data_IF_802101288067
#
_entry.id   IF_802101288067
#
_cell.length_a   1.000
_cell.length_b   1.000
_cell.length_c   1.000
_cell.angle_alpha   90.00
_cell.angle_beta   90.00
_cell.angle_gamma   90.00
#
_symmetry.space_group_name_H-M   'P 1'
#
loop_
_entity.id
_entity.type
_entity.pdbx_description
1 polymer ?
#
# COMPACT_ATOMS: atom_id res chain seq x y z
N UNK A 1 -13.32 26.48 -38.34
CA UNK A 1 -14.97 26.47 -37.63
C UNK A 1 -14.68 27.28 -36.31
N UNK A 2 -14.74 28.49 -35.83
CA UNK A 2 -14.79 28.78 -34.32
C UNK A 2 -15.64 28.12 -33.57
N UNK A 3 -15.32 27.67 -32.30
CA UNK A 3 -15.69 27.93 -30.83
C UNK A 3 -14.88 27.12 -29.91
N UNK A 4 -14.59 28.40 -29.34
CA UNK A 4 -14.08 28.14 -27.62
C UNK A 4 -15.14 27.11 -26.99
N UNK A 5 -14.17 25.44 -26.72
CA UNK A 5 -14.47 24.81 -25.85
C UNK A 5 -13.61 24.60 -25.02
N UNK A 6 -14.20 25.60 -24.04
CA UNK A 6 -13.43 25.31 -22.63
C UNK A 6 -13.46 23.35 -22.14
N UNK A 7 -12.69 22.92 -22.76
CA UNK A 7 -12.81 21.58 -21.27
C UNK A 7 -12.79 21.51 -20.45
N UNK A 8 -14.42 21.22 -20.44
CA UNK A 8 -14.17 20.46 -19.38
C UNK A 8 -13.28 20.21 -18.10
N UNK A 9 -12.98 20.16 -16.98
CA UNK A 9 -11.53 19.58 -16.42
C UNK A 9 -12.28 17.75 -16.12
N UNK A 10 -11.12 17.15 -17.08
CA UNK A 10 -11.33 16.12 -17.41
C UNK A 10 -10.72 15.15 -16.16
N UNK A 11 -11.55 14.12 -15.78
CA UNK A 11 -11.01 13.38 -14.97
C UNK A 11 -10.71 11.31 -15.23
N UNK A 12 -9.69 10.93 -15.27
CA UNK A 12 -9.32 9.67 -15.51
C UNK A 12 -8.94 8.66 -14.55
N UNK A 13 -8.84 7.27 -15.03
CA UNK A 13 -8.27 6.42 -14.01
C UNK A 13 -7.74 5.18 -14.77
N UNK A 14 -6.92 4.94 -13.69
CA UNK A 14 -6.31 3.64 -14.16
C UNK A 14 -6.55 1.90 -13.42
N UNK A 15 -7.15 0.90 -13.50
CA UNK A 15 -7.09 -0.05 -12.51
C UNK A 15 -5.93 -0.57 -12.83
N UNK A 16 -5.19 -0.72 -11.51
CA UNK A 16 -3.93 -0.89 -11.61
C UNK A 16 -3.27 -2.75 -11.36
N UNK A 17 -3.23 -3.58 -11.92
CA UNK A 17 -3.20 -5.06 -11.46
C UNK A 17 -1.85 -5.39 -11.54
N UNK A 18 -1.32 -6.41 -10.28
CA UNK A 18 0.25 -6.81 -10.00
C UNK A 18 0.27 -8.12 -10.02
N UNK A 19 0.48 -9.06 -10.80
CA UNK A 19 0.31 -10.50 -11.19
C UNK A 19 -1.08 -10.70 -11.66
N UNK A 20 -1.80 -10.31 -12.13
CA UNK A 20 -3.16 -10.53 -12.32
C UNK A 20 -3.95 -10.05 -11.21
N UNK A 21 -3.81 -9.71 -9.89
CA UNK A 21 -4.43 -9.26 -8.91
C UNK A 21 -4.25 -7.62 -8.63
N UNK A 22 -6.12 -7.38 -8.90
CA UNK A 22 -6.34 -5.64 -9.08
C UNK A 22 -5.77 -5.26 -7.63
N UNK A 23 -4.97 -3.98 -7.64
CA UNK A 23 -4.25 -3.24 -6.10
C UNK A 23 -5.22 -2.52 -5.75
N UNK A 24 -5.44 -1.76 -7.11
CA UNK A 24 -6.51 -0.43 -6.71
C UNK A 24 -6.36 0.54 -7.83
N UNK A 25 -7.26 1.17 -7.92
CA UNK A 25 -7.34 2.57 -9.02
C UNK A 25 -7.00 3.81 -8.52
N UNK A 26 -6.01 4.34 -9.61
CA UNK A 26 -5.70 5.96 -9.51
C UNK A 26 -6.80 6.70 -10.30
N UNK A 27 -6.93 8.16 -9.86
CA UNK A 27 -7.67 8.75 -10.64
C UNK A 27 -6.78 10.12 -10.75
N UNK A 28 -6.93 10.55 -12.06
CA UNK A 28 -6.12 11.72 -12.28
C UNK A 28 -6.88 12.65 -13.02
N UNK A 29 -6.19 14.01 -12.21
CA UNK A 29 -7.11 15.24 -13.03
C UNK A 29 -6.00 15.74 -14.26
N UNK A 30 -6.32 15.92 -15.66
CA UNK A 30 -5.99 16.87 -16.56
C UNK A 30 -6.12 17.78 -16.21
N UNK A 31 -4.93 18.66 -16.52
CA UNK A 31 -4.62 20.57 -16.97
C UNK A 31 -5.38 20.60 -18.31
N UNK A 32 -6.39 20.63 -18.43
CA UNK A 32 -6.25 21.02 -19.61
C UNK A 32 -6.58 22.25 -20.41
N UNK A 33 -6.58 23.43 -19.91
CA UNK A 33 -6.05 24.71 -19.65
C UNK A 33 -4.56 24.88 -20.20
N UNK A 34 -3.64 24.04 -19.23
CA UNK A 34 -2.24 24.25 -19.69
C UNK A 34 -1.98 23.37 -20.57
N UNK A 35 -1.89 21.84 -20.55
CA UNK A 35 -1.64 20.84 -21.97
C UNK A 35 -2.88 20.09 -22.69
N UNK A 36 -3.31 21.46 -23.08
CA UNK A 36 -4.97 20.93 -23.85
C UNK A 36 -4.28 19.43 -24.73
N UNK A 37 -3.11 19.37 -25.38
CA UNK A 37 -2.80 18.52 -26.47
C UNK A 37 -2.20 17.35 -25.78
N UNK A 38 -1.18 17.87 -24.66
CA UNK A 38 -1.23 15.85 -24.13
C UNK A 38 -2.63 15.78 -23.28
N UNK A 39 -3.34 16.50 -22.82
CA UNK A 39 -4.51 15.96 -22.36
C UNK A 39 -5.56 15.34 -23.21
N UNK A 40 -5.30 16.23 -24.15
CA UNK A 40 -6.49 15.28 -25.33
C UNK A 40 -5.86 13.61 -25.16
N UNK A 41 -4.78 13.39 -25.72
CA UNK A 41 -4.24 12.68 -26.56
C UNK A 41 -4.28 11.50 -25.28
N UNK A 42 -3.84 11.70 -24.08
CA UNK A 42 -3.71 10.92 -22.85
C UNK A 42 -5.32 10.93 -22.40
N UNK A 43 -6.52 11.54 -22.41
CA UNK A 43 -7.79 11.18 -22.90
C UNK A 43 -8.29 10.53 -23.77
N UNK A 44 -8.40 10.52 -24.68
CA UNK A 44 -8.51 9.11 -26.20
C UNK A 44 -8.07 8.25 -25.74
N UNK A 45 -6.68 7.94 -25.16
CA UNK A 45 -5.31 6.77 -25.09
C UNK A 45 -6.40 6.10 -23.83
N UNK A 46 -7.10 6.77 -22.83
CA UNK A 46 -7.82 5.93 -21.89
C UNK A 46 -8.80 5.03 -22.26
N UNK A 47 -9.70 6.10 -23.37
CA UNK A 47 -10.91 5.73 -23.99
C UNK A 47 -10.53 4.26 -25.37
N UNK A 48 -9.67 4.20 -25.26
CA UNK A 48 -8.94 3.27 -26.96
C UNK A 48 -9.14 1.86 -26.40
N UNK A 49 -10.25 1.12 -27.13
CA UNK A 49 -9.80 -0.61 -26.64
C UNK A 49 -8.57 -1.19 -27.02
N UNK A 50 -8.58 -1.07 -28.72
CA UNK A 50 -7.89 -1.31 -29.30
C UNK A 50 -6.39 -1.07 -29.64
N UNK A 51 -6.18 0.22 -29.13
CA UNK A 51 -5.00 1.24 -29.15
C UNK A 51 -4.55 2.20 -28.00
N UNK A 52 -4.70 1.74 -26.55
CA UNK A 52 -5.02 2.62 -25.59
C UNK A 52 -4.48 2.19 -24.32
N UNK A 53 -4.29 2.91 -22.99
CA UNK A 53 -3.75 2.26 -22.26
C UNK A 53 -4.44 1.03 -21.65
N UNK A 54 -5.33 0.38 -21.61
CA UNK A 54 -6.02 -0.53 -21.20
C UNK A 54 -5.24 -1.79 -21.57
N UNK A 55 -4.73 -3.55 -20.52
CA UNK A 55 -3.50 -3.96 -20.63
C UNK A 55 -1.75 -3.51 -21.44
N UNK A 56 -2.08 -2.29 -21.28
CA UNK A 56 -0.20 -1.57 -20.90
C UNK A 56 0.56 -1.83 -20.04
N UNK A 57 1.74 -2.46 -20.21
CA UNK A 57 2.99 -2.51 -18.72
C UNK A 57 3.07 -1.60 -18.21
N UNK A 58 3.71 -1.27 -16.88
CA UNK A 58 4.70 -0.68 -16.08
C UNK A 58 6.16 -1.11 -16.97
N UNK A 59 6.47 -0.73 -17.76
CA UNK A 59 8.26 -0.96 -18.12
C UNK A 59 8.99 -0.52 -17.28
N UNK A 60 9.02 0.33 -16.29
CA UNK A 60 10.08 1.15 -15.51
C UNK A 60 9.49 1.87 -14.01
N UNK A 61 10.17 1.53 -13.53
CA UNK A 61 10.26 2.18 -11.98
C UNK A 61 11.45 2.67 -11.36
N UNK A 62 11.38 4.24 -10.85
CA UNK A 62 12.65 4.19 -10.06
C UNK A 62 12.27 4.65 -8.67
N UNK A 63 12.38 4.63 -7.79
CA UNK A 63 11.83 4.63 -6.38
C UNK A 63 12.48 5.72 -6.13
N UNK A 64 11.78 6.86 -5.25
CA UNK A 64 11.75 8.41 -5.37
C UNK A 64 12.13 8.85 -6.29
N UNK A 65 11.70 8.52 -7.03
CA UNK A 65 11.75 9.43 -8.71
C UNK A 65 10.25 9.24 -9.40
N UNK A 66 10.16 8.24 -10.06
CA UNK A 66 9.27 8.02 -11.11
C UNK A 66 8.55 6.30 -11.29
N UNK A 67 7.37 6.41 -11.70
CA UNK A 67 6.73 5.11 -12.59
C UNK A 67 6.17 5.42 -14.04
N UNK A 68 6.91 4.41 -14.92
CA UNK A 68 6.75 4.91 -16.03
C UNK A 68 6.18 4.00 -17.00
N UNK A 69 5.16 4.28 -17.45
CA UNK A 69 4.18 3.31 -18.80
C UNK A 69 4.21 3.93 -20.07
N UNK A 70 2.96 3.25 -20.77
CA UNK A 70 2.05 4.09 -22.32
C UNK A 70 3.17 3.91 -22.87
N UNK A 71 4.09 2.63 -23.39
CA UNK A 71 4.57 1.82 -24.26
C UNK A 71 3.41 1.15 -24.78
N UNK A 72 2.12 1.65 -25.90
CA UNK A 72 0.88 1.09 -26.42
C UNK A 72 1.43 -0.13 -27.27
N UNK A 73 2.63 0.25 -28.37
CA UNK A 73 3.17 -0.39 -29.04
C UNK A 73 3.78 -1.92 -28.72
N UNK A 74 4.64 -1.47 -28.12
CA UNK A 74 5.33 -3.29 -27.65
C UNK A 74 5.10 -3.21 -26.08
N UNK A 75 4.45 -2.30 -25.50
CA UNK A 75 4.20 -3.26 -24.01
C UNK A 75 2.68 -3.29 -23.78
N UNK A 76 2.16 -3.75 -24.76
CA UNK A 76 0.80 -4.64 -24.70
C UNK A 76 1.24 -5.67 -24.34
N UNK A 77 -0.22 -6.13 -23.05
CA UNK A 77 -0.13 -7.52 -22.77
C UNK A 77 -0.27 -8.45 -23.43
N UNK A 78 -1.19 -8.30 -24.88
CA UNK A 78 -1.61 -9.46 -25.74
C UNK A 78 -0.43 -9.71 -26.60
N UNK A 79 0.66 -8.66 -26.87
CA UNK A 79 1.66 -9.10 -27.65
C UNK A 79 3.31 -8.08 -27.39
N UNK A 80 3.59 -8.41 -26.08
CA UNK A 80 4.74 -8.08 -25.51
C UNK A 80 6.34 -8.13 -26.93
N UNK A 81 6.68 -7.20 -27.25
CA UNK A 81 8.25 -7.24 -27.24
C UNK A 81 9.14 -6.40 -26.39
N UNK A 82 9.65 -8.13 -25.81
CA UNK A 82 10.55 -7.81 -24.86
C UNK A 82 11.61 -6.57 -25.12
N UNK A 83 12.10 -6.90 -26.26
CA UNK A 83 13.48 -6.24 -26.71
C UNK A 83 13.23 -4.60 -27.19
N UNK A 84 12.11 -4.43 -27.49
CA UNK A 84 11.79 -2.87 -27.92
C UNK A 84 10.43 -2.29 -27.08
N UNK A 85 11.01 -3.05 -26.00
CA UNK A 85 9.79 -2.52 -24.82
C UNK A 85 10.71 -0.85 -24.42
N UNK A 86 9.71 0.20 -24.17
CA UNK A 86 10.06 1.42 -24.00
C UNK A 86 10.54 2.17 -25.06
N UNK A 87 10.39 1.78 -26.01
CA UNK A 87 10.64 2.40 -27.51
C UNK A 87 9.59 2.60 -28.33
N UNK A 88 8.67 2.32 -27.76
CA UNK A 88 7.17 2.48 -28.69
C UNK A 88 6.58 3.31 -28.55
N UNK A 89 5.56 3.80 -28.63
CA UNK A 89 4.17 4.88 -28.68
C UNK A 89 3.97 5.74 -29.73
N UNK A 90 2.14 5.60 -29.63
CA UNK A 90 1.97 6.69 -30.30
C UNK A 90 0.62 7.38 -30.14
N UNK A 91 0.95 8.83 -30.66
CA UNK A 91 -0.34 9.66 -30.13
C UNK A 91 -1.19 9.61 -31.10
N UNK A 92 -2.46 10.13 -30.54
CA UNK A 92 -3.90 10.38 -31.34
C UNK A 92 -3.72 11.24 -32.48
N UNK A 93 -2.56 12.15 -32.81
CA UNK A 93 -2.53 12.74 -33.97
C UNK A 93 -2.06 12.38 -35.11
N UNK A 94 -2.84 12.40 -36.26
CA UNK A 94 -2.25 11.26 -37.78
C UNK A 94 -1.18 12.09 -38.25
N UNK A 95 -1.08 13.21 -38.00
CA UNK A 95 0.14 13.60 -39.40
C UNK A 95 1.72 13.80 -38.73
N UNK A 96 2.00 13.22 -37.72
CA UNK A 96 3.39 13.20 -36.67
C UNK A 96 2.76 12.58 -35.47
N UNK A 97 3.43 11.11 -35.43
CA UNK A 97 3.28 10.68 -33.78
C UNK A 97 3.51 11.16 -32.82
N UNK A 98 4.31 12.33 -32.69
CA UNK A 98 5.07 13.10 -31.58
C UNK A 98 3.81 14.96 -32.01
N UNK A 99 3.54 14.98 -30.78
CA UNK A 99 3.30 16.54 -30.43
C UNK A 99 4.06 17.46 -29.68
N UNK A 100 4.20 18.63 -29.91
CA UNK A 100 4.81 19.83 -28.77
C UNK A 100 4.86 19.35 -27.47
N UNK A 101 5.53 19.86 -26.70
CA UNK A 101 5.70 20.65 -25.57
C UNK A 101 4.56 21.33 -24.96
N UNK A 102 3.92 21.52 -23.73
CA UNK A 102 3.28 22.48 -23.19
C UNK A 102 3.50 22.64 -21.60
N UNK A 103 3.30 23.24 -20.92
CA UNK A 103 3.01 23.44 -19.65
C UNK A 103 4.85 22.59 -18.72
N UNK A 104 6.04 23.10 -19.14
CA UNK A 104 7.19 22.66 -19.01
C UNK A 104 7.99 23.54 -18.28
N UNK A 105 7.77 25.17 -18.42
CA UNK A 105 9.04 26.06 -17.71
C UNK A 105 8.36 26.68 -16.47
N UNK A 106 7.50 25.98 -15.59
CA UNK A 106 7.71 26.72 -14.20
C UNK A 106 8.09 25.58 -13.13
N UNK A 107 8.91 25.83 -12.37
CA UNK A 107 9.48 24.77 -11.61
C UNK A 107 8.40 24.06 -10.70
N UNK A 108 7.28 24.79 -10.26
CA UNK A 108 6.29 24.34 -9.09
C UNK A 108 5.74 23.52 -9.97
N UNK A 109 5.10 23.14 -11.17
CA UNK A 109 4.54 21.73 -12.16
C UNK A 109 5.66 20.57 -11.38
N UNK A 110 6.55 20.38 -10.99
CA UNK A 110 7.79 19.21 -10.77
C UNK A 110 7.77 19.24 -9.63
N UNK A 111 7.47 20.07 -8.66
CA UNK A 111 7.90 19.61 -7.23
C UNK A 111 6.40 18.54 -6.77
N UNK A 112 6.40 17.58 -5.91
CA UNK A 112 4.87 16.46 -5.29
C UNK A 112 4.67 16.97 -3.99
N UNK A 113 5.73 17.33 -2.96
CA UNK A 113 5.52 18.30 -2.10
C UNK A 113 5.33 19.68 -1.88
N UNK A 114 4.42 20.37 -1.59
CA UNK A 114 4.28 21.68 -1.06
C UNK A 114 3.50 21.82 -0.16
N UNK A 115 4.57 22.71 0.76
CA UNK A 115 3.53 23.53 2.16
C UNK A 115 2.12 24.41 2.25
N UNK A 116 1.41 24.55 0.77
CA UNK A 116 0.27 24.45 1.05
C UNK A 116 -0.74 23.26 0.92
N UNK A 117 -0.69 22.33 0.95
CA UNK A 117 -1.31 21.40 0.86
C UNK A 117 -1.21 19.94 2.07
N UNK A 118 -1.99 19.72 2.13
CA UNK A 118 -2.40 18.42 3.38
C UNK A 118 -1.60 17.26 3.07
N UNK A 119 -1.57 16.64 1.68
CA UNK A 119 -1.34 15.43 0.83
C UNK A 119 -0.39 15.55 -0.08
N UNK A 120 0.58 15.09 -0.44
CA UNK A 120 1.20 14.75 -1.87
C UNK A 120 0.25 15.00 -2.75
N UNK A 121 0.76 15.84 -4.02
CA UNK A 121 0.48 15.74 -5.62
C UNK A 121 1.63 15.51 -6.80
N UNK A 122 0.97 13.88 -6.28
CA UNK A 122 2.00 13.26 -7.41
C UNK A 122 1.79 13.56 -8.88
N UNK A 123 2.68 14.17 -9.65
CA UNK A 123 2.42 14.72 -11.16
C UNK A 123 2.32 14.13 -12.17
N UNK A 124 1.21 13.97 -13.08
CA UNK A 124 1.66 13.28 -14.68
C UNK A 124 2.54 13.75 -15.65
N UNK A 125 3.26 13.19 -16.04
CA UNK A 125 3.66 14.23 -16.86
C UNK A 125 4.64 13.22 -17.91
N UNK A 126 4.38 13.58 -19.65
CA UNK A 126 4.79 13.01 -20.47
C UNK A 126 6.27 12.59 -20.90
N UNK A 127 6.21 11.71 -21.17
CA UNK A 127 8.09 10.99 -21.41
C UNK A 127 8.05 11.18 -22.46
N UNK A 128 8.96 11.63 -23.45
CA UNK A 128 10.12 11.99 -24.22
C UNK A 128 10.92 11.52 -25.35
N UNK A 129 11.41 11.51 -26.14
CA UNK A 129 12.71 10.95 -26.92
C UNK A 129 14.29 11.68 -26.34
N UNK A 130 13.91 12.81 -25.27
CA UNK A 130 15.34 13.54 -25.52
C UNK A 130 15.19 15.11 -26.09
N UNK A 131 14.45 14.86 -26.98
CA UNK A 131 14.69 16.31 -27.61
C UNK A 131 12.94 16.91 -27.40
N UNK A 132 13.08 18.15 -27.75
CA UNK A 132 11.41 18.72 -27.81
C UNK A 132 10.70 18.58 -28.56
N UNK A 133 9.55 18.32 -27.88
CA UNK A 133 8.15 18.14 -29.45
C UNK A 133 8.27 17.06 -29.52
N UNK A 134 8.62 15.93 -29.08
CA UNK A 134 9.14 14.12 -28.92
C UNK A 134 8.03 13.75 -28.30
N UNK A 135 7.12 14.24 -27.72
CA UNK A 135 5.47 13.49 -27.04
C UNK A 135 4.96 12.55 -27.67
N UNK A 136 4.65 11.14 -27.04
CA UNK A 136 3.63 10.49 -27.76
C UNK A 136 2.21 9.64 -27.09
N UNK A 137 2.65 8.82 -26.56
CA UNK A 137 1.59 7.92 -25.74
C UNK A 137 2.25 7.55 -24.38
N UNK A 138 3.40 7.32 -24.08
CA UNK A 138 4.36 7.11 -22.79
C UNK A 138 4.28 8.27 -22.16
N UNK A 139 4.03 8.05 -20.81
CA UNK A 139 4.00 9.20 -19.65
C UNK A 139 4.59 8.50 -18.18
N UNK A 140 4.81 9.73 -17.23
CA UNK A 140 5.47 8.76 -15.87
C UNK A 140 4.85 9.59 -14.97
N UNK A 141 4.57 8.44 -13.64
CA UNK A 141 4.19 9.67 -12.75
C UNK A 141 5.26 10.32 -11.90
N UNK A 142 5.32 11.14 -11.12
CA UNK A 142 6.60 11.56 -10.46
C UNK A 142 6.34 11.33 -8.97
N UNK A 143 6.75 10.88 -7.79
CA UNK A 143 6.94 10.44 -6.89
C UNK A 143 8.32 10.73 -5.82
N UNK A 144 9.28 11.86 -6.45
CA UNK A 144 9.86 12.35 -6.02
C UNK A 144 9.76 13.99 -5.32
N UNK A 145 9.72 14.20 -4.39
CA UNK A 145 9.46 15.60 -3.43
C UNK A 145 9.82 16.74 -4.30
N UNK A 146 10.81 16.66 -5.31
CA UNK A 146 11.22 17.78 -6.18
C UNK A 146 12.16 17.11 -7.20
N UNK A 147 11.88 17.66 -8.76
CA UNK A 147 12.09 16.72 -9.85
C UNK A 147 12.34 18.37 -10.89
N UNK A 148 12.89 19.48 -10.23
CA UNK A 148 13.70 20.47 -11.06
C UNK A 148 14.38 20.18 -11.96
N UNK A 149 15.29 18.97 -12.25
CA UNK A 149 16.19 18.86 -13.38
C UNK A 149 15.37 18.30 -14.69
N UNK A 150 13.95 18.50 -14.58
CA UNK A 150 12.43 17.94 -15.83
C UNK A 150 12.46 19.33 -16.45
N UNK A 151 12.39 20.04 -15.66
CA UNK A 151 12.13 21.98 -15.88
C UNK A 151 12.61 21.83 -17.39
N UNK A 152 11.61 22.30 -18.44
CA UNK A 152 12.37 23.20 -19.93
C UNK A 152 12.21 21.67 -20.57
N UNK A 153 12.02 19.98 -20.36
CA UNK A 153 12.24 19.00 -21.02
C UNK A 153 11.19 18.35 -21.09
N UNK A 154 9.93 18.13 -20.40
CA UNK A 154 8.73 17.36 -20.21
C UNK A 154 7.58 18.25 -19.63
N UNK A 155 6.46 17.69 -20.58
CA UNK A 155 5.00 18.36 -20.25
C UNK A 155 4.50 17.65 -19.37
N UNK A 156 4.10 18.58 -18.67
CA UNK A 156 3.54 18.22 -16.62
C UNK A 156 2.29 18.30 -17.25
N UNK A 157 0.95 17.24 -16.83
CA UNK A 157 -0.23 17.79 -17.76
C UNK A 157 -1.17 17.17 -17.22
N UNK A 158 -0.83 16.62 -15.66
CA UNK A 158 -1.73 16.39 -14.42
C UNK A 158 -1.51 16.20 -13.43
N UNK A 159 -2.45 15.22 -12.76
CA UNK A 159 -2.00 14.79 -11.17
C UNK A 159 -2.82 14.03 -10.75
N UNK A 160 -1.87 12.66 -9.71
CA UNK A 160 -3.21 12.08 -8.83
C UNK A 160 -3.91 12.87 -7.89
N UNK A 161 -4.86 12.57 -8.08
CA UNK A 161 -6.52 13.07 -6.98
C UNK A 161 -6.99 11.87 -6.54
N UNK A 162 -6.63 10.52 -6.65
CA UNK A 162 -6.93 9.08 -5.46
C UNK A 162 -5.82 8.37 -6.12
N UNK A 163 -5.85 7.35 -5.33
CA UNK A 163 -5.30 6.11 -5.57
C UNK A 163 -3.62 6.23 -5.38
N UNK A 164 -2.76 7.39 -4.35
CA UNK A 164 -1.93 7.68 -4.15
C UNK A 164 -0.78 5.99 -3.69
N UNK A 165 -2.50 5.26 -2.65
CA UNK A 165 -1.58 4.06 -2.17
C UNK A 165 -1.07 3.46 -3.06
N UNK A 166 -1.96 3.43 -4.00
CA UNK A 166 -1.50 2.72 -4.98
C UNK A 166 -0.08 2.67 -5.99
N UNK A 167 0.10 4.18 -6.48
CA UNK A 167 1.61 4.10 -6.78
C UNK A 167 2.65 4.25 -5.82
N UNK A 168 2.12 4.40 -4.84
CA UNK A 168 3.16 4.14 -3.62
C UNK A 168 3.32 2.48 -3.69
N UNK A 169 2.48 1.72 -3.99
CA UNK A 169 2.36 0.12 -3.80
C UNK A 169 3.25 -0.03 -4.78
N UNK A 170 3.29 0.08 -5.82
CA UNK A 170 4.28 0.33 -7.07
C UNK A 170 5.19 0.54 -7.07
N UNK A 171 5.52 1.20 -6.87
CA UNK A 171 6.96 2.03 -6.71
C UNK A 171 7.94 1.39 -5.82
N UNK A 172 7.23 0.61 -4.67
CA UNK A 172 7.90 -0.52 -3.83
C UNK A 172 7.68 -1.83 -4.38
N UNK A 173 7.35 -1.92 -5.64
CA UNK A 173 7.59 -3.62 -6.22
C UNK A 173 9.55 -3.53 -5.96
N UNK A 174 9.27 -4.83 -6.08
CA UNK A 174 11.33 -5.26 -6.63
C UNK A 174 11.28 -5.20 -8.28
N UNK A 175 12.46 -4.54 -8.31
CA UNK A 175 12.93 -4.10 -10.34
C UNK A 175 14.80 -4.79 -10.40
N UNK A 176 14.69 -4.63 -11.27
CA UNK A 176 15.96 -4.27 -12.26
C UNK A 176 16.57 -3.61 -11.66
N UNK A 177 18.00 -3.71 -11.03
CA UNK A 177 18.30 -2.53 -10.90
C UNK A 177 19.27 -1.69 -12.06
N UNK A 178 19.49 -2.29 -12.99
CA UNK A 178 19.49 -2.06 -14.48
C UNK A 178 19.51 -1.37 -15.03
N UNK A 179 17.80 -1.80 -14.96
CA UNK A 179 16.82 -0.79 -15.68
C UNK A 179 15.58 -0.29 -15.33
N UNK A 180 15.23 -0.47 -14.29
CA UNK A 180 13.79 -0.52 -13.60
C UNK A 180 12.78 -1.49 -13.69
N UNK A 181 12.90 -2.12 -14.55
CA UNK A 181 11.68 -3.22 -15.39
C UNK A 181 11.20 -3.88 -14.19
N UNK A 182 10.07 -3.96 -13.74
CA UNK A 182 9.54 -4.87 -12.59
C UNK A 182 9.67 -6.18 -12.81
N UNK A 183 10.28 -6.77 -11.68
CA UNK A 183 10.38 -8.72 -11.65
C UNK A 183 8.81 -9.08 -11.61
N UNK A 184 7.76 -8.19 -11.03
CA UNK A 184 6.14 -8.66 -11.17
C UNK A 184 5.69 -8.16 -11.87
N UNK A 185 4.76 -8.74 -12.78
CA UNK A 185 3.47 -8.19 -14.04
C UNK A 185 3.28 -7.46 -13.49
N UNK A 186 3.61 -5.99 -13.64
CA UNK A 186 2.94 -4.42 -13.55
C UNK A 186 1.77 -3.99 -14.78
N UNK A 187 0.65 -3.81 -14.90
CA UNK A 187 0.01 -3.15 -15.85
C UNK A 187 -1.02 -2.50 -15.57
N UNK A 188 -1.55 -1.73 -15.98
CA UNK A 188 -2.95 -1.12 -16.27
C UNK A 188 -4.11 -2.12 -16.83
N UNK A 189 -4.82 -2.43 -16.06
CA UNK A 189 -5.50 -3.75 -16.23
C UNK A 189 -6.82 -3.48 -16.87
N UNK A 190 -7.27 -2.03 -16.80
CA UNK A 190 -8.17 -1.18 -17.19
C UNK A 190 -7.87 0.08 -17.38
N UNK A 191 -8.10 1.22 -18.29
CA UNK A 191 -8.42 2.87 -18.37
C UNK A 191 -9.33 3.57 -18.94
N UNK A 192 -9.85 4.32 -18.38
CA UNK A 192 -11.07 5.22 -19.05
C UNK A 192 -11.53 6.57 -17.96
N UNK A 193 -12.42 7.16 -18.72
CA UNK A 193 -13.08 8.84 -18.03
C UNK A 193 -13.55 8.03 -16.88
N UNK A 194 -13.22 8.87 -15.48
CA UNK A 194 -13.73 8.75 -14.14
C UNK A 194 -14.81 9.66 -14.21
N UNK A 195 -16.00 9.20 -13.60
CA UNK A 195 -17.63 9.83 -13.31
C UNK A 195 -17.22 9.99 -12.11
N UNK A 196 -18.03 11.30 -11.20
CA UNK A 196 -18.65 11.18 -9.66
C UNK A 196 -18.97 10.19 -9.26
N UNK A 197 -18.82 9.37 -8.18
CA UNK A 197 -19.64 8.04 -7.91
C UNK A 197 -19.16 7.08 -8.52
N UNK A 198 -18.47 7.23 -9.35
CA UNK A 198 -17.07 5.94 -9.54
C UNK A 198 -16.34 4.80 -8.56
N UNK A 199 -16.64 3.94 -8.30
CA UNK A 199 -15.58 3.02 -6.95
C UNK A 199 -14.56 3.57 -7.26
N UNK A 200 -13.53 3.54 -6.14
CA UNK A 200 -12.33 3.94 -5.86
C UNK A 200 -11.53 2.35 -5.58
N UNK A 201 -11.66 1.59 -5.60
CA UNK A 201 -11.23 0.08 -5.34
C UNK A 201 -10.20 0.09 -4.31
N UNK A 202 -9.34 -0.25 -3.77
CA UNK A 202 -8.10 -0.23 -2.80
C UNK A 202 -8.10 -1.88 -2.35
N UNK A 203 -8.12 -2.71 -2.99
CA UNK A 203 -7.80 -3.81 -2.64
C UNK A 203 -6.49 -4.51 -1.54
N UNK A 204 -5.49 -3.89 -1.24
CA UNK A 204 -4.04 -4.20 -0.65
C UNK A 204 -4.80 -2.82 0.69
N UNK A 205 -5.92 -2.14 1.30
CA UNK A 205 -5.80 -1.74 2.40
C UNK A 205 -7.41 -1.56 2.25
N UNK A 206 -7.13 0.04 3.27
CA UNK A 206 -8.95 0.16 3.58
C UNK A 206 -9.18 1.84 3.45
N UNK A 207 -9.77 2.33 3.39
CA UNK A 207 -10.49 3.72 2.81
C UNK A 207 -11.77 4.08 3.44
N UNK A 208 -11.70 3.30 4.43
CA UNK A 208 -13.33 3.51 5.25
C UNK A 208 -12.58 4.94 6.44
N UNK A 209 -13.38 5.80 6.77
CA UNK A 209 -12.90 7.02 7.18
C UNK A 209 -13.64 6.59 8.82
N UNK A 210 -14.62 5.52 9.29
CA UNK A 210 -14.83 5.07 10.24
C UNK A 210 -14.07 5.64 11.50
N UNK A 211 -14.41 6.45 12.56
CA UNK A 211 -13.64 6.76 13.53
C UNK A 211 -12.88 8.31 13.51
N UNK A 212 -12.81 8.91 12.07
CA UNK A 212 -12.06 10.05 11.55
C UNK A 212 -11.12 9.50 11.03
N UNK A 213 -10.66 8.35 10.20
CA UNK A 213 -9.47 8.15 9.63
C UNK A 213 -9.81 8.46 8.71
N UNK A 214 -8.82 10.41 8.47
CA UNK A 214 -9.10 10.73 6.91
C UNK A 214 -7.39 11.46 6.51
N UNK A 215 -6.65 10.02 7.34
CA UNK A 215 -5.33 10.62 6.96
C UNK A 215 -4.45 9.61 5.96
N UNK A 216 -3.88 9.86 5.17
CA UNK A 216 -3.08 9.08 3.60
C UNK A 216 -2.56 7.56 3.95
N UNK A 217 -2.39 6.59 3.12
CA UNK A 217 -2.41 5.30 3.54
C UNK A 217 -0.85 4.96 4.21
N UNK A 218 0.25 5.82 3.63
CA UNK A 218 1.60 5.81 3.92
C UNK A 218 1.89 7.40 4.14
N UNK A 219 2.62 7.40 5.53
CA UNK A 219 2.68 8.83 6.17
C UNK A 219 3.77 9.95 5.87
N UNK A 220 4.56 9.39 4.73
CA UNK A 220 5.40 10.15 3.86
C UNK A 220 4.71 11.05 2.56
N UNK A 221 3.22 10.84 2.43
CA UNK A 221 2.36 11.67 1.86
C UNK A 221 1.37 12.58 2.62
N UNK A 222 1.50 12.34 3.98
CA UNK A 222 0.58 13.10 4.65
C UNK A 222 1.37 14.06 5.26
N UNK A 223 0.79 15.28 4.98
CA UNK A 223 1.48 16.75 5.64
C UNK A 223 0.92 17.32 6.02
N UNK A 224 -0.03 17.02 6.69
CA UNK A 224 -1.11 17.61 7.58
C UNK A 224 -0.19 17.79 9.45
N UNK A 225 0.83 16.69 9.02
CA UNK A 225 1.49 16.40 10.27
C UNK A 225 3.62 17.23 10.07
N UNK A 226 3.39 17.96 11.08
CA UNK A 226 5.11 18.58 10.52
C UNK A 226 5.87 17.75 11.43
N UNK A 227 7.02 17.05 10.32
CA UNK A 227 8.30 16.18 10.49
C UNK A 227 8.24 16.35 12.44
N UNK A 228 8.53 17.02 13.30
CA UNK A 228 9.21 17.40 14.77
C UNK A 228 7.50 17.11 15.61
N UNK A 229 5.97 17.56 15.06
CA UNK A 229 4.82 17.33 15.84
C UNK A 229 4.92 16.23 16.01
N UNK A 230 5.35 15.53 17.73
CA UNK A 230 5.69 14.05 17.49
C UNK A 230 4.46 13.19 18.35
N UNK A 231 3.35 15.11 19.19
CA UNK A 231 2.36 14.53 19.92
C UNK A 231 1.06 14.78 18.88
N UNK A 232 0.59 15.44 17.93
CA UNK A 232 -0.29 15.35 16.96
C UNK A 232 -0.22 14.14 15.86
N UNK A 233 0.82 13.30 16.10
CA UNK A 233 1.46 12.31 15.42
C UNK A 233 0.61 11.28 16.17
N UNK A 234 1.19 11.54 17.28
CA UNK A 234 0.72 10.53 18.34
C UNK A 234 -1.10 10.02 18.23
N UNK A 235 -1.48 11.48 18.11
CA UNK A 235 -3.16 11.23 17.91
C UNK A 235 -3.81 11.03 16.80
N UNK A 236 -3.01 11.24 15.80
CA UNK A 236 -3.40 10.62 14.67
C UNK A 236 -3.24 9.09 14.20
N UNK A 237 -2.16 8.58 14.98
CA UNK A 237 -1.64 7.09 15.12
C UNK A 237 -2.76 6.67 15.89
N UNK A 238 -3.25 7.13 16.82
CA UNK A 238 -4.80 6.78 17.89
C UNK A 238 -5.80 6.45 17.39
N UNK A 239 -5.79 7.64 16.48
CA UNK A 239 -7.37 7.92 15.42
C UNK A 239 -7.51 6.13 14.69
N UNK A 240 -6.66 6.39 14.16
CA UNK A 240 -6.11 5.13 12.81
C UNK A 240 -6.47 3.88 13.63
N UNK A 241 -5.36 3.63 14.83
CA UNK A 241 -6.26 2.59 15.62
C UNK A 241 -7.45 2.10 15.96
N UNK A 242 -8.19 2.85 16.04
CA UNK A 242 -9.28 3.50 16.93
C UNK A 242 -10.60 2.87 15.94
N UNK A 243 -9.82 3.32 14.62
CA UNK A 243 -10.72 2.72 13.31
C UNK A 243 -10.55 1.46 12.99
N UNK A 244 -9.33 0.88 13.20
CA UNK A 244 -9.02 -0.86 13.50
C UNK A 244 -9.68 -1.24 14.66
N UNK A 245 -9.81 -0.77 15.70
CA UNK A 245 -10.74 -1.38 16.82
C UNK A 245 -12.23 -1.37 16.47
N UNK A 246 -13.00 -0.34 15.97
CA UNK A 246 -14.29 -0.36 15.42
C UNK A 246 -14.40 -1.25 14.10
N UNK A 247 -13.46 -1.76 13.43
CA UNK A 247 -13.98 -2.56 12.41
C UNK A 247 -13.25 -3.73 13.23
N UNK A 248 -12.78 -4.12 13.79
CA UNK A 248 -12.31 -5.00 14.66
C UNK A 248 -13.84 -5.55 15.28
N UNK A 249 -14.69 -4.94 16.10
CA UNK A 249 -15.38 -5.05 16.79
C UNK A 249 -16.36 -5.74 15.82
N UNK A 250 -16.65 -5.09 14.60
CA UNK A 250 -17.61 -5.65 13.53
C UNK A 250 -17.30 -7.08 13.11
N UNK A 251 -16.74 -7.72 13.69
CA UNK A 251 -15.93 -8.50 12.69
C UNK A 251 -15.11 -8.68 11.35
N UNK A 252 -14.63 -7.27 10.75
CA UNK A 252 -14.17 -6.80 10.15
C UNK A 252 -12.56 -6.94 10.10
N UNK A 253 -12.52 -8.46 9.94
CA UNK A 253 -11.11 -8.31 10.38
C UNK A 253 -10.24 -8.43 9.06
N UNK A 254 -9.93 -8.56 8.33
CA UNK A 254 -9.40 -7.95 7.02
C UNK A 254 -9.19 -6.60 7.06
N UNK A 255 -10.20 -5.27 7.51
CA UNK A 255 -10.20 -4.16 6.99
C UNK A 255 -9.03 -3.79 8.70
N UNK A 256 -9.61 -4.34 9.52
CA UNK A 256 -9.36 -3.74 11.10
C UNK A 256 -7.57 -3.96 11.11
N UNK A 257 -7.09 -5.20 9.80
CA UNK A 257 -5.81 -5.16 10.08
C UNK A 257 -5.31 -4.36 9.11
N UNK A 258 -5.64 -3.91 7.97
CA UNK A 258 -5.25 -2.79 7.30
C UNK A 258 -5.27 -1.36 8.26
N UNK A 259 -6.62 -0.99 9.03
CA UNK A 259 -5.80 -0.30 9.96
C UNK A 259 -4.58 -0.24 10.84
N UNK A 260 -4.59 -1.45 11.40
CA UNK A 260 -3.23 -1.71 11.98
C UNK A 260 -2.14 -1.80 11.41
N UNK A 261 -2.06 -1.94 10.15
CA UNK A 261 -0.97 -1.68 9.69
C UNK A 261 -0.09 -0.44 9.18
N UNK A 262 -1.41 0.21 9.21
CA UNK A 262 -1.51 1.74 8.60
C UNK A 262 -0.92 2.25 9.91
N UNK A 263 -1.34 2.24 11.19
CA UNK A 263 -1.34 2.49 12.50
C UNK A 263 0.18 2.49 13.07
N UNK A 264 0.75 1.46 12.51
CA UNK A 264 2.11 0.90 12.77
C UNK A 264 3.16 1.28 11.70
N UNK A 265 2.86 1.93 10.92
CA UNK A 265 3.51 2.76 9.50
C UNK A 265 3.75 4.39 10.39
N UNK A 266 2.58 4.39 10.42
CA UNK A 266 2.51 5.91 11.27
C UNK A 266 3.54 6.12 12.31
N UNK A 267 3.57 4.78 13.06
CA UNK A 267 4.18 4.91 14.51
C UNK A 267 5.55 4.60 14.34
N UNK A 268 5.86 3.88 13.21
CA UNK A 268 7.76 3.61 12.39
C UNK A 268 8.18 4.93 12.11
N UNK A 269 7.44 5.76 11.54
CA UNK A 269 7.66 7.26 10.77
C UNK A 269 7.32 8.38 11.98
N UNK A 270 7.28 8.34 12.77
CA UNK A 270 6.80 9.25 13.82
C UNK A 270 7.77 9.05 14.74
N UNK A 271 8.12 8.14 15.23
CA UNK A 271 8.28 7.75 16.58
C UNK A 271 9.82 9.11 16.88
N UNK A 272 10.03 9.32 17.81
CA UNK A 272 11.06 10.43 17.87
C UNK A 272 12.33 9.47 18.61
N UNK A 273 13.70 9.81 18.20
CA UNK A 273 14.71 9.23 19.02
C UNK A 273 15.04 9.61 20.41
N UNK A 274 15.34 8.39 21.10
CA UNK A 274 15.04 8.26 22.71
C UNK A 274 15.94 9.82 23.32
N UNK A 275 16.97 10.60 22.40
CA UNK A 275 17.53 11.51 22.56
C UNK A 275 16.62 12.62 22.35
N UNK A 276 15.76 12.72 21.39
CA UNK A 276 14.99 14.00 21.05
C UNK A 276 13.90 14.17 22.20
N UNK A 277 12.69 12.67 22.34
CA UNK A 277 11.91 13.06 23.84
C UNK A 277 11.83 11.62 23.80
N UNK A 278 12.43 11.07 25.34
CA UNK A 278 12.95 10.10 25.50
C UNK A 278 11.12 9.43 25.99
N UNK A 279 10.20 10.90 26.97
CA UNK A 279 8.72 10.27 27.11
C UNK A 279 8.00 9.49 25.90
N UNK A 280 7.97 10.73 24.92
CA UNK A 280 7.07 10.39 23.90
C UNK A 280 7.72 8.65 23.22
N UNK A 281 9.11 8.98 22.98
CA UNK A 281 9.60 7.40 22.61
C UNK A 281 9.14 6.18 23.09
N UNK A 282 9.06 6.05 24.26
CA UNK A 282 8.74 5.36 25.03
C UNK A 282 6.89 5.02 24.96
N UNK A 283 6.28 6.45 24.63
CA UNK A 283 5.22 5.86 24.41
C UNK A 283 4.81 5.79 23.26
N UNK A 284 5.53 5.49 22.14
CA UNK A 284 5.43 5.67 20.46
C UNK A 284 5.66 3.38 20.69
N UNK A 285 7.14 2.87 21.69
CA UNK A 285 7.11 1.84 21.74
C UNK A 285 6.07 0.93 22.07
N UNK A 286 5.54 1.55 23.17
CA UNK A 286 3.90 0.64 23.79
C UNK A 286 3.15 0.86 22.79
N UNK A 287 2.88 1.74 22.00
CA UNK A 287 1.89 2.03 20.97
C UNK A 287 2.15 0.71 19.58
N UNK A 288 3.15 0.61 19.89
CA UNK A 288 3.76 -0.71 18.41
C UNK A 288 3.52 -1.67 19.41
N UNK A 289 3.85 -1.88 20.32
CA UNK A 289 2.98 -3.43 20.92
C UNK A 289 2.00 -3.51 20.93
N UNK A 290 1.48 -2.50 21.49
CA UNK A 290 -0.52 -2.93 21.53
C UNK A 290 -1.01 -3.01 19.90
N UNK A 291 -0.48 -2.36 18.50
CA UNK A 291 -0.60 -2.75 17.30
C UNK A 291 -0.15 -3.95 17.38
N UNK A 292 0.96 -4.42 17.14
CA UNK A 292 1.38 -5.82 17.62
C UNK A 292 0.43 -7.10 17.95
N UNK A 293 0.22 -6.28 19.31
CA UNK A 293 -0.72 -7.50 20.04
C UNK A 293 -2.17 -7.41 19.21
N UNK A 294 -2.84 -6.40 18.52
CA UNK A 294 -3.68 -6.31 17.75
C UNK A 294 -3.51 -6.63 16.55
N UNK A 295 -2.65 -6.95 15.95
CA UNK A 295 -2.30 -7.73 14.52
C UNK A 295 -2.65 -9.26 14.79
N UNK A 296 -1.74 -9.65 15.70
CA UNK A 296 -1.77 -10.78 15.82
C UNK A 296 -3.34 -11.61 16.06
N UNK A 297 -4.06 -10.79 16.76
CA UNK A 297 -5.41 -10.97 17.24
C UNK A 297 -6.38 -11.33 15.95
N UNK A 298 -5.86 -10.04 15.01
CA UNK A 298 -6.66 -9.77 13.79
C UNK A 298 -6.68 -11.45 12.92
N UNK A 299 -5.18 -11.41 13.11
CA UNK A 299 -4.62 -12.73 12.06
C UNK A 299 -5.17 -13.80 12.81
N UNK A 300 -5.12 -14.05 13.65
CA UNK A 300 -5.60 -15.66 14.50
C UNK A 300 -7.47 -15.55 13.86
N UNK A 301 -7.98 -14.82 13.94
CA UNK A 301 -9.57 -14.90 13.37
C UNK A 301 -10.07 -14.87 12.17
N UNK A 302 -8.78 -14.42 11.42
CA UNK A 302 -8.49 -14.55 10.23
C UNK A 302 -8.26 -15.86 9.73
N UNK A 303 -7.63 -16.97 10.69
CA UNK A 303 -7.02 -17.85 10.56
C UNK A 303 -6.08 -18.29 9.83
N UNK A 304 -4.90 -16.82 9.85
CA UNK A 304 -3.86 -16.64 9.07
C UNK A 304 -2.90 -17.38 10.02
N UNK A 305 -2.39 -18.00 11.01
CA UNK A 305 -1.77 -18.48 11.86
C UNK A 305 -0.51 -17.98 11.69
N UNK A 306 0.00 -18.31 10.59
CA UNK A 306 1.45 -18.12 10.02
C UNK A 306 2.06 -16.57 10.64
N UNK A 307 1.27 -15.48 9.88
CA UNK A 307 1.67 -14.40 10.56
C UNK A 307 1.14 -13.68 12.12
N UNK A 308 -0.19 -14.48 12.35
CA UNK A 308 -0.12 -14.58 13.98
C UNK A 308 1.00 -14.73 15.00
N UNK A 309 1.45 -16.08 14.63
CA UNK A 309 2.78 -16.34 15.09
C UNK A 309 3.87 -15.38 15.22
N UNK A 310 4.10 -14.83 13.55
CA UNK A 310 5.27 -13.98 13.41
C UNK A 310 4.62 -12.87 14.59
N UNK A 311 3.73 -11.97 14.19
CA UNK A 311 3.54 -11.00 15.56
C UNK A 311 3.58 -10.84 17.15
N UNK A 312 3.17 -12.46 17.11
CA UNK A 312 3.73 -12.89 18.81
C UNK A 312 5.21 -13.10 18.94
N UNK A 313 5.72 -13.64 18.08
CA UNK A 313 7.14 -13.70 18.43
C UNK A 313 7.72 -12.65 18.31
N UNK A 314 7.55 -11.45 17.58
CA UNK A 314 8.40 -10.00 17.80
C UNK A 314 7.83 -9.36 19.08
N UNK A 315 6.61 -9.71 19.33
CA UNK A 315 6.65 -9.17 21.12
C UNK A 315 7.48 -9.85 21.89
N UNK A 316 7.55 -10.75 21.81
CA UNK A 316 8.45 -11.94 22.66
C UNK A 316 9.79 -11.51 22.88
N UNK A 317 10.39 -11.44 21.13
CA UNK A 317 11.74 -11.42 21.35
C UNK A 317 12.00 -9.71 21.45
N UNK A 318 11.41 -8.75 21.61
CA UNK A 318 11.86 -7.45 21.50
C UNK A 318 11.05 -7.25 23.10
N UNK A 319 11.16 -8.05 24.10
CA UNK A 319 9.87 -8.22 25.31
C UNK A 319 10.64 -7.52 26.49
N UNK A 320 12.14 -6.44 26.78
CA UNK A 320 12.47 -5.95 27.73
C UNK A 320 11.65 -4.63 28.15
N UNK A 321 11.21 -4.68 29.31
CA UNK A 321 10.66 -3.68 30.41
C UNK A 321 9.14 -3.77 29.86
N UNK A 322 8.60 -4.80 28.86
CA UNK A 322 7.02 -5.13 29.22
C UNK A 322 6.53 -5.20 30.04
N UNK A 323 4.93 -4.62 30.70
CA UNK A 323 4.72 -5.31 31.89
C UNK A 323 3.98 -6.89 31.37
N UNK A 324 3.95 -7.43 32.58
CA UNK A 324 3.51 -8.74 32.76
C UNK A 324 2.70 -9.69 31.99
N UNK A 325 1.82 -8.18 31.89
CA UNK A 325 -0.11 -8.58 31.31
C UNK A 325 0.33 -8.98 29.89
N UNK A 326 1.40 -7.70 29.46
CA UNK A 326 1.55 -8.16 27.74
C UNK A 326 2.18 -9.13 27.47
N UNK A 327 3.65 -9.87 27.91
CA UNK A 327 3.92 -10.84 27.98
C UNK A 327 2.60 -12.04 28.05
N UNK A 328 1.76 -12.16 28.98
CA UNK A 328 1.40 -13.03 28.82
C UNK A 328 -0.27 -13.11 27.55
N UNK A 329 -0.26 -12.03 27.29
CA UNK A 329 -1.44 -12.03 25.97
C UNK A 329 -0.37 -12.43 25.18
N UNK A 330 0.74 -11.88 24.83
CA UNK A 330 0.92 -12.22 23.72
C UNK A 330 1.53 -14.18 23.54
N UNK A 331 2.45 -14.75 25.00
CA UNK A 331 2.03 -16.23 25.15
C UNK A 331 0.38 -16.77 24.72
N UNK A 332 -0.57 -15.96 24.81
CA UNK A 332 -1.68 -17.08 24.76
C UNK A 332 -2.07 -16.67 23.43
N UNK A 333 -1.66 -15.73 22.84
CA UNK A 333 -2.12 -15.90 21.66
C UNK A 333 -1.38 -16.60 20.89
N UNK A 334 0.02 -16.42 20.72
CA UNK A 334 0.86 -17.62 20.01
C UNK A 334 0.12 -19.00 20.55
N UNK A 335 -0.16 -19.20 21.61
CA UNK A 335 -0.90 -20.57 21.87
C UNK A 335 -1.87 -21.17 21.23
N UNK A 336 -2.96 -20.28 20.67
CA UNK A 336 -4.40 -20.01 19.92
C UNK A 336 -3.70 -20.17 18.19
N UNK A 337 -2.40 -19.02 17.79
CA UNK A 337 -2.17 -19.81 16.73
C UNK A 337 -1.60 -21.43 16.34
N UNK A 338 -0.50 -22.14 17.34
CA UNK A 338 -0.19 -23.24 17.50
C UNK A 338 -1.21 -24.49 17.90
N UNK A 339 -2.71 -24.17 17.95
CA UNK A 339 -3.96 -25.37 18.42
C UNK A 339 -3.98 -25.76 17.01
N UNK A 340 -4.50 -24.76 16.51
CA UNK A 340 -4.80 -25.43 14.66
C UNK A 340 -4.30 -25.87 14.10
N UNK A 341 -2.62 -25.89 14.22
CA UNK A 341 -1.58 -26.39 13.80
C UNK A 341 -1.40 -27.71 14.21
N UNK A 342 -2.14 -28.23 15.06
CA UNK A 342 -1.82 -29.81 15.90
C UNK A 342 -0.75 -29.84 16.76
N UNK A 343 0.19 -28.60 17.02
CA UNK A 343 1.49 -28.08 17.95
C UNK A 343 0.84 -28.23 19.59
N UNK A 344 0.51 -29.15 20.02
CA UNK A 344 -0.47 -29.00 21.31
C UNK A 344 0.53 -28.61 22.65
N UNK A 345 1.96 -29.41 22.67
CA UNK A 345 2.78 -29.66 23.29
C UNK A 345 3.50 -28.20 23.57
N UNK A 346 3.72 -27.69 22.16
CA UNK A 346 4.22 -26.21 21.84
C UNK A 346 2.91 -25.03 22.52
N UNK A 347 2.01 -25.28 22.00
CA UNK A 347 1.09 -24.39 23.01
C UNK A 347 0.66 -24.75 24.21
N UNK A 348 0.86 -26.04 25.44
CA UNK A 348 1.03 -26.05 26.50
C UNK A 348 2.09 -25.05 26.95
N UNK A 349 3.28 -24.96 26.06
CA UNK A 349 5.09 -24.60 26.94
C UNK A 349 4.37 -22.80 26.70
N UNK A 350 4.00 -22.58 25.82
CA UNK A 350 3.50 -21.20 25.40
C UNK A 350 2.34 -20.54 26.63
N UNK A 351 1.44 -21.52 26.65
CA UNK A 351 0.11 -20.99 28.02
C UNK A 351 0.68 -20.89 29.41
N UNK A 352 1.99 -22.07 29.87
CA UNK A 352 2.54 -22.14 31.03
C UNK A 352 3.46 -21.35 31.28
N UNK A 353 4.31 -20.45 30.38
CA UNK A 353 5.12 -19.28 30.40
C UNK A 353 3.94 -17.90 30.74
N UNK A 354 2.83 -17.95 29.66
CA UNK A 354 1.75 -16.79 29.90
C UNK A 354 1.40 -16.86 31.51
N UNK A 355 1.21 -18.20 32.36
CA UNK A 355 0.61 -17.83 33.53
C UNK A 355 1.19 -17.78 34.43
N UNK A 356 2.71 -18.47 33.98
CA UNK A 356 4.05 -17.74 34.99
C UNK A 356 4.00 -15.85 35.20
N UNK A 357 4.20 -15.15 34.24
CA UNK A 357 3.62 -13.36 33.98
C UNK A 357 2.29 -13.32 34.96
N UNK A 358 1.36 -13.97 34.89
CA UNK A 358 -0.30 -13.81 35.61
C UNK A 358 -0.49 -15.05 36.13
N UNK A 359 -0.28 -15.01 36.98
CA UNK A 359 -0.74 -16.50 37.77
C UNK A 359 -2.47 -16.82 38.08
N UNK A 360 -2.98 -15.77 38.25
CA UNK A 360 -4.43 -15.20 38.45
C UNK A 360 -5.16 -15.38 37.33
N UNK A 361 -4.49 -15.66 36.23
CA UNK A 361 -5.23 -15.38 34.94
C UNK A 361 -6.16 -16.80 34.82
N UNK A 362 -7.44 -16.77 34.85
CA UNK A 362 -8.48 -17.42 34.58
C UNK A 362 -8.55 -18.09 32.81
N UNK A 363 -8.51 -17.43 32.01
CA UNK A 363 -8.71 -17.53 30.74
C UNK A 363 -7.72 -18.40 30.27
N UNK A 364 -6.24 -18.32 30.50
CA UNK A 364 -4.83 -18.86 30.96
C UNK A 364 -5.01 -20.46 31.70
N UNK A 365 -5.44 -20.46 32.73
CA UNK A 365 -6.00 -21.72 32.92
C UNK A 365 -6.94 -22.64 32.82
N UNK A 366 -8.22 -21.68 32.05
CA UNK A 366 -9.18 -23.18 31.86
C UNK A 366 -8.46 -22.92 29.88
N UNK A 367 -7.74 -22.60 29.53
CA UNK A 367 -7.34 -23.09 28.11
C UNK A 367 -5.65 -24.08 28.15
N UNK A 368 -5.07 -24.54 29.17
CA UNK A 368 -4.29 -24.98 29.51
C UNK A 368 -5.16 -26.35 29.86
N UNK A 369 -6.19 -26.48 30.99
CA UNK A 369 -6.46 -27.43 30.20
C UNK A 369 -7.45 -28.32 29.30
N UNK A 370 -8.08 -27.48 28.57
CA UNK A 370 -8.42 -27.17 27.12
C UNK A 370 -7.35 -28.18 26.66
N UNK A 371 -5.95 -27.89 26.39
CA UNK A 371 -4.91 -28.34 25.63
C UNK A 371 -4.30 -29.72 26.36
N UNK A 372 -4.18 -30.00 27.17
CA UNK A 372 -4.19 -31.11 27.96
C UNK A 372 -5.15 -32.41 27.38
N UNK A 373 -6.52 -31.70 27.62
CA UNK A 373 -7.21 -32.79 27.01
C UNK A 373 -7.03 -32.97 25.58
N UNK A 374 -6.43 -32.21 24.78
CA UNK A 374 -6.58 -32.19 22.98
C UNK A 374 -4.82 -33.49 23.35
N UNK A 375 -4.30 -33.20 23.88
CA UNK A 375 -2.81 -34.04 24.23
C UNK A 375 -3.77 -35.66 24.25
N UNK A 376 -4.20 -35.43 25.78
CA UNK A 376 -4.47 -37.06 25.88
C UNK A 376 -4.89 -37.90 25.06
N UNK A 377 -6.67 -36.71 24.21
CA UNK A 377 -6.86 -37.72 23.20
C UNK A 377 -5.74 -37.85 21.50
N UNK A 378 -5.04 -36.88 21.93
CA UNK A 378 -3.87 -37.79 20.56
C UNK A 378 -3.22 -38.93 21.15
N UNK A 379 -2.72 -38.90 22.28
CA UNK A 379 -2.05 -40.17 23.00
C UNK A 379 -2.97 -41.78 22.36
N UNK A 380 -3.97 -41.45 22.96
CA UNK A 380 -5.54 -42.27 22.99
C UNK A 380 -5.35 -42.94 21.45
N UNK A 381 -5.71 -41.76 20.48
CA UNK A 381 -5.81 -42.17 18.93
C UNK A 381 -4.42 -42.52 18.50
N UNK A 382 -3.10 -42.22 18.75
CA UNK A 382 -1.85 -43.18 18.65
C UNK A 382 -1.86 -44.19 19.09
N UNK A 383 -2.34 -44.53 20.47
CA UNK A 383 -2.57 -46.23 20.83
C UNK A 383 -3.54 -47.18 20.30
N UNK A 384 -4.61 -46.19 20.03
CA UNK A 384 -5.64 -47.42 18.84
C UNK A 384 -5.39 -47.26 17.13
N UNK A 385 -4.69 -46.62 16.93
CA UNK A 385 -4.35 -46.95 15.52
C UNK A 385 -2.58 -48.02 15.55
N UNK A 386 -2.17 -47.84 16.73
CA UNK A 386 -0.81 -49.16 17.02
C UNK A 386 -1.55 -50.26 16.69
N UNK A 387 -2.67 -50.40 18.18
CA UNK A 387 -3.25 -51.95 18.27
C UNK A 387 -4.27 -52.13 16.87
N UNK A 388 -4.49 -51.79 15.83
CA UNK A 388 -5.02 -51.94 14.91
C UNK A 388 -4.17 -52.69 13.78
N UNK A 389 -2.07 -52.10 13.89
CA UNK A 389 -1.59 -51.98 12.79
C UNK A 389 -0.57 -53.40 13.62
N UNK A 390 -1.19 -54.34 14.69
CA UNK A 390 -0.64 -55.81 15.28
C UNK A 390 -1.69 -56.67 15.33
N UNK A 391 -2.75 -56.47 15.38
CA UNK A 391 -3.90 -57.36 14.73
C UNK A 391 -3.79 -57.45 12.87
#
# INVERSE_FOLDING_TARGET
>A
MNKDQSFDIQYVYFDISVNKDLIGRVVFKLYTEKAPKACSNFYELCQSDSNGYTNTLIHRIIKNFMIQAGDITYGNLDNINEELLGTGGESIYDNSSFFEDENHTDPEEFKTKRDDYKQRHMKLVMANYGEPNTNKSQFFILTADDSSHLVGKHTVFGEVVHGLEVIRLLENVEVSEETGFPKSLCYISKSGEFVEGMEIPFAKGCNSQISGDIYTEFPCDEFSIADDDFDHALKVIETIKSSGGALFKQKKYSDATFKYLKSLRYTNEFIPDIDINKDLHVAYKQMKVTLYLNLALCYINSKNYELGLKFCDYILDNGHGLKPETIAKAHYRKSLCLIPKFRYEDALKELKLGLQQVPEDQNISKKILFVEELIEKQKEKQKQKMSKFFE
#
